data_IF_703969240615
#
_entry.id   IF_703969240615
#
_cell.length_a   1.000
_cell.length_b   1.000
_cell.length_c   1.000
_cell.angle_alpha   90.00
_cell.angle_beta   90.00
_cell.angle_gamma   90.00
#
_symmetry.space_group_name_H-M   'P 1'
#
loop_
_entity.id
_entity.type
_entity.pdbx_description
1 polymer ?
2 non-polymer ?
3 water ?
#
# COMPACT_ATOMS: atom_id res chain seq x y z
N UNK A 3 11.58 7.94 26.13
CA UNK A 3 12.39 7.76 24.91
C UNK A 3 12.16 8.92 23.91
N UNK A 4 13.26 9.52 23.43
CA UNK A 4 13.28 10.65 22.48
C UNK A 4 12.85 10.22 21.08
N UNK A 5 12.24 11.14 20.33
CA UNK A 5 11.78 10.92 18.96
C UNK A 5 12.95 10.51 18.03
N UNK A 6 14.13 11.16 18.16
CA UNK A 6 15.31 10.86 17.35
C UNK A 6 15.81 9.41 17.59
N UNK A 7 15.73 8.95 18.85
CA UNK A 7 16.11 7.61 19.29
C UNK A 7 15.15 6.53 18.72
N UNK A 8 13.84 6.87 18.61
CA UNK A 8 12.82 5.99 18.06
C UNK A 8 13.02 5.82 16.56
N UNK A 9 13.39 6.89 15.85
CA UNK A 9 13.68 6.85 14.40
C UNK A 9 14.99 6.05 14.17
N UNK A 10 15.96 6.19 15.10
CA UNK A 10 17.23 5.46 15.11
C UNK A 10 16.93 3.94 15.30
N UNK A 11 16.01 3.61 16.24
CA UNK A 11 15.53 2.25 16.51
C UNK A 11 14.91 1.66 15.22
N UNK A 12 14.01 2.41 14.53
CA UNK A 12 13.41 1.98 13.26
C UNK A 12 14.51 1.69 12.20
N UNK A 13 15.53 2.56 12.10
CA UNK A 13 16.63 2.37 11.15
C UNK A 13 17.48 1.15 11.49
N UNK A 14 17.72 0.92 12.79
CA UNK A 14 18.44 -0.25 13.30
C UNK A 14 17.64 -1.54 13.00
N UNK A 15 16.32 -1.53 13.27
CA UNK A 15 15.43 -2.68 13.01
C UNK A 15 15.37 -3.02 11.52
N UNK A 16 15.42 -1.99 10.66
CA UNK A 16 15.42 -2.17 9.22
C UNK A 16 16.71 -2.88 8.77
N UNK A 17 17.86 -2.52 9.34
CA UNK A 17 19.12 -3.15 9.01
C UNK A 17 19.16 -4.61 9.46
N UNK A 18 18.52 -4.93 10.61
CA UNK A 18 18.43 -6.28 11.19
C UNK A 18 17.27 -7.09 10.59
N UNK A 19 16.46 -6.45 9.72
CA UNK A 19 15.30 -7.03 9.05
C UNK A 19 14.27 -7.50 10.07
N UNK A 20 14.11 -6.71 11.16
CA UNK A 20 13.15 -6.95 12.23
C UNK A 20 12.07 -5.90 12.04
N UNK A 21 11.21 -6.15 11.04
CA UNK A 21 10.21 -5.21 10.56
C UNK A 21 9.08 -4.94 11.54
N UNK A 22 8.72 -5.94 12.38
CA UNK A 22 7.74 -5.79 13.45
C UNK A 22 8.26 -4.70 14.44
N UNK A 23 9.55 -4.74 14.81
CA UNK A 23 10.22 -3.72 15.65
C UNK A 23 10.21 -2.38 14.96
N UNK A 25 8.08 -1.29 12.59
CA UNK A 25 6.70 -0.81 12.55
C UNK A 25 6.29 -0.25 13.91
N UNK A 26 6.65 -0.94 14.99
CA UNK A 26 6.36 -0.55 16.35
C UNK A 26 7.04 0.79 16.71
N UNK A 27 8.31 1.00 16.30
CA UNK A 27 9.04 2.23 16.56
C UNK A 27 8.41 3.42 15.83
N UNK A 29 5.29 3.53 14.79
CA UNK A 29 3.96 3.69 15.37
C UNK A 29 4.09 4.58 16.63
N UNK A 30 5.16 4.39 17.42
CA UNK A 30 5.43 5.18 18.61
C UNK A 30 5.75 6.62 18.23
N UNK A 31 6.47 6.83 17.13
CA UNK A 31 6.80 8.19 16.61
C UNK A 31 5.48 8.90 16.23
N UNK A 32 4.60 8.21 15.48
CA UNK A 32 3.30 8.77 15.05
C UNK A 32 2.49 9.21 16.26
N UNK A 33 2.47 8.36 17.30
CA UNK A 33 1.73 8.57 18.54
C UNK A 33 2.28 9.71 19.44
N UNK A 34 3.41 10.34 19.06
CA UNK A 34 3.91 11.54 19.74
C UNK A 34 3.03 12.73 19.35
N UNK A 35 2.10 12.48 18.39
CA UNK A 35 1.03 13.36 17.92
C UNK A 35 1.51 14.62 17.21
N UNK A 36 2.65 14.50 16.51
CA UNK A 36 3.23 15.59 15.72
C UNK A 36 3.30 15.15 14.27
N UNK A 37 3.32 16.09 13.29
CA UNK A 37 3.49 15.67 11.87
C UNK A 37 4.80 14.88 11.64
N UNK A 38 4.84 14.08 10.58
CA UNK A 38 6.04 13.32 10.25
C UNK A 38 6.86 14.02 9.18
N UNK A 39 8.20 13.87 9.23
CA UNK A 39 9.06 14.42 8.19
C UNK A 39 8.96 13.47 6.99
N UNK A 40 9.47 13.85 5.81
CA UNK A 40 9.42 13.01 4.62
C UNK A 40 10.12 11.67 4.89
N UNK A 41 11.17 11.73 5.69
CA UNK A 41 12.00 10.62 6.10
C UNK A 41 11.24 9.68 7.04
N UNK A 42 10.55 10.24 8.06
CA UNK A 42 9.76 9.48 9.04
C UNK A 42 8.57 8.79 8.34
N UNK A 43 7.96 9.47 7.36
CA UNK A 43 6.88 8.99 6.50
C UNK A 43 7.27 7.74 5.70
N UNK A 44 8.48 7.76 5.06
CA UNK A 44 8.92 6.63 4.26
C UNK A 44 9.31 5.47 5.17
N UNK A 45 9.95 5.74 6.33
CA UNK A 45 10.30 4.73 7.34
C UNK A 45 9.03 3.99 7.83
N UNK A 46 7.95 4.74 8.06
CA UNK A 46 6.65 4.17 8.49
C UNK A 46 6.07 3.30 7.39
N UNK A 47 6.09 3.79 6.14
CA UNK A 47 5.61 3.12 4.96
C UNK A 47 6.37 1.79 4.70
N UNK A 48 7.71 1.81 4.74
CA UNK A 48 8.58 0.66 4.51
C UNK A 48 8.33 -0.39 5.61
N UNK A 49 8.18 0.06 6.89
CA UNK A 49 7.96 -0.85 8.03
C UNK A 49 6.69 -1.68 7.82
N UNK A 50 5.54 -1.00 7.67
CA UNK A 50 4.25 -1.66 7.51
C UNK A 50 4.14 -2.42 6.19
N UNK A 51 4.82 -2.00 5.12
CA UNK A 51 4.81 -2.74 3.86
C UNK A 51 5.48 -4.11 4.04
N UNK A 52 6.57 -4.17 4.79
CA UNK A 52 7.28 -5.43 5.03
C UNK A 52 6.54 -6.32 6.00
N UNK A 53 5.82 -5.73 6.97
CA UNK A 53 5.05 -6.46 7.98
C UNK A 53 3.82 -7.09 7.29
N UNK A 54 3.05 -6.27 6.55
CA UNK A 54 1.86 -6.75 5.85
C UNK A 54 2.27 -7.70 4.70
N UNK A 55 3.40 -7.43 4.04
CA UNK A 55 3.94 -8.24 2.96
C UNK A 55 4.21 -9.68 3.39
N UNK A 56 4.76 -9.86 4.60
CA UNK A 56 5.06 -11.19 5.17
C UNK A 56 3.75 -11.93 5.48
N UNK A 57 2.74 -11.22 6.02
CA UNK A 57 1.41 -11.76 6.30
C UNK A 57 0.67 -12.15 5.02
N UNK A 58 0.73 -11.30 3.98
CA UNK A 58 0.08 -11.54 2.69
C UNK A 58 0.69 -12.77 2.02
N UNK A 59 2.03 -12.90 2.08
CA UNK A 59 2.76 -14.04 1.52
C UNK A 59 2.37 -15.33 2.23
N UNK A 60 2.28 -15.27 3.59
CA UNK A 60 1.93 -16.45 4.40
C UNK A 60 0.49 -16.87 4.13
N UNK A 61 -0.42 -15.89 4.06
CA UNK A 61 -1.84 -16.14 3.78
C UNK A 61 -1.99 -16.82 2.40
N UNK A 62 -1.30 -16.34 1.37
CA UNK A 62 -1.33 -16.91 0.02
C UNK A 62 -0.88 -18.40 0.02
N UNK A 63 0.22 -18.72 0.73
CA UNK A 63 0.79 -20.07 0.87
C UNK A 63 -0.22 -21.03 1.54
N UNK A 64 -0.79 -20.64 2.68
CA UNK A 64 -1.69 -21.49 3.45
C UNK A 64 -3.03 -21.64 2.74
N UNK A 65 -3.53 -20.57 2.08
CA UNK A 65 -4.77 -20.61 1.29
C UNK A 65 -4.61 -21.56 0.12
N UNK A 66 -3.43 -21.57 -0.51
CA UNK A 66 -3.11 -22.45 -1.63
C UNK A 66 -3.17 -23.93 -1.16
N UNK A 67 -2.53 -24.26 -0.01
CA UNK A 67 -2.54 -25.59 0.59
C UNK A 67 -3.99 -25.97 0.96
N UNK A 68 -4.77 -25.02 1.51
CA UNK A 68 -6.18 -25.19 1.91
C UNK A 68 -7.07 -25.64 0.73
N UNK A 69 -6.90 -25.02 -0.45
CA UNK A 69 -7.65 -25.35 -1.65
C UNK A 69 -7.31 -26.77 -2.16
N UNK A 70 -6.06 -27.21 -1.95
CA UNK A 70 -5.61 -28.53 -2.36
C UNK A 70 -6.05 -29.61 -1.38
N UNK A 71 -6.03 -29.32 -0.06
CA UNK A 71 -6.43 -30.25 1.01
C UNK A 71 -7.94 -30.57 0.93
N UNK A 72 -8.78 -29.56 0.59
CA UNK A 72 -10.22 -29.69 0.41
C UNK A 72 -10.51 -30.56 -0.82
N UNK A 73 -9.70 -30.39 -1.88
CA UNK A 73 -9.77 -31.13 -3.13
C UNK A 73 -9.25 -32.57 -2.97
N UNK A 74 -8.31 -32.78 -2.02
CA UNK A 74 -7.68 -34.06 -1.69
C UNK A 74 -8.66 -35.07 -1.08
N UNK A 75 -9.73 -34.56 -0.44
CA UNK A 75 -10.77 -35.37 0.19
C UNK A 75 -10.51 -35.80 1.62
N UNK A 76 -9.29 -35.51 2.15
CA UNK A 76 -8.88 -35.86 3.52
C UNK A 76 -9.46 -34.83 4.48
N UNK A 77 -10.69 -35.10 5.00
CA UNK A 77 -11.42 -34.23 5.93
C UNK A 77 -10.66 -34.06 7.27
N UNK A 78 -9.83 -35.05 7.62
CA UNK A 78 -9.00 -35.11 8.82
C UNK A 78 -7.97 -33.98 8.88
N UNK A 79 -7.53 -33.49 7.70
CA UNK A 79 -6.49 -32.47 7.62
C UNK A 79 -7.00 -31.01 7.38
N UNK A 80 -8.22 -30.85 6.80
CA UNK A 80 -8.86 -29.57 6.47
C UNK A 80 -9.00 -28.65 7.71
N UNK A 81 -9.34 -29.20 8.89
CA UNK A 81 -9.57 -28.47 10.13
C UNK A 81 -8.40 -27.52 10.53
N UNK A 83 -5.63 -26.75 8.60
CA UNK A 83 -5.26 -25.83 7.51
C UNK A 83 -6.12 -24.55 7.57
N UNK A 84 -7.46 -24.69 7.61
CA UNK A 84 -8.45 -23.59 7.69
C UNK A 84 -8.15 -22.70 8.92
N UNK A 85 -8.02 -23.32 10.10
CA UNK A 85 -7.72 -22.61 11.35
C UNK A 85 -6.38 -21.89 11.26
N UNK A 86 -5.36 -22.48 10.61
CA UNK A 86 -4.07 -21.81 10.48
C UNK A 86 -4.17 -20.63 9.50
N UNK A 87 -4.90 -20.80 8.39
CA UNK A 87 -5.17 -19.72 7.44
C UNK A 87 -5.89 -18.53 8.12
N UNK A 88 -6.94 -18.83 8.94
CA UNK A 88 -7.76 -17.89 9.70
C UNK A 88 -6.91 -17.08 10.68
N UNK A 89 -5.95 -17.74 11.34
CA UNK A 89 -5.00 -17.17 12.29
C UNK A 89 -4.13 -16.12 11.60
N UNK A 90 -3.59 -16.47 10.42
CA UNK A 90 -2.76 -15.56 9.60
C UNK A 90 -3.60 -14.42 9.10
N UNK A 91 -4.80 -14.72 8.63
CA UNK A 91 -5.77 -13.75 8.12
C UNK A 91 -6.11 -12.66 9.16
N UNK A 92 -6.35 -13.05 10.44
CA UNK A 92 -6.66 -12.13 11.53
C UNK A 92 -5.47 -11.25 11.84
N UNK A 93 -4.27 -11.82 11.74
CA UNK A 93 -3.02 -11.07 11.94
C UNK A 93 -2.87 -10.01 10.87
N UNK A 94 -3.15 -10.38 9.61
CA UNK A 94 -3.06 -9.50 8.44
C UNK A 94 -4.04 -8.33 8.59
N UNK A 95 -5.31 -8.65 8.94
CA UNK A 95 -6.37 -7.67 9.14
C UNK A 95 -6.04 -6.70 10.26
N UNK A 96 -5.44 -7.20 11.37
CA UNK A 96 -5.08 -6.39 12.53
C UNK A 96 -3.90 -5.44 12.19
N UNK A 97 -2.98 -5.87 11.31
CA UNK A 97 -1.90 -5.01 10.82
C UNK A 97 -2.56 -3.87 10.02
N UNK A 98 -3.48 -4.19 9.08
CA UNK A 98 -4.16 -3.21 8.24
C UNK A 98 -4.93 -2.18 9.07
N UNK A 99 -5.71 -2.66 10.06
CA UNK A 99 -6.51 -1.81 10.96
C UNK A 99 -5.60 -0.91 11.82
N UNK A 100 -4.42 -1.42 12.20
CA UNK A 100 -3.42 -0.68 12.95
C UNK A 100 -2.92 0.53 12.10
N UNK A 101 -2.51 0.29 10.83
CA UNK A 101 -2.08 1.37 9.93
C UNK A 101 -3.24 2.34 9.63
N UNK A 102 -4.44 1.81 9.35
CA UNK A 102 -5.63 2.60 9.01
C UNK A 102 -6.03 3.53 10.16
N UNK A 103 -5.85 3.10 11.43
CA UNK A 103 -6.11 3.91 12.63
C UNK A 103 -5.09 5.04 12.74
N UNK A 104 -3.83 4.74 12.42
CA UNK A 104 -2.76 5.75 12.41
C UNK A 104 -3.07 6.85 11.41
N UNK A 105 -3.47 6.48 10.17
CA UNK A 105 -3.82 7.41 9.08
C UNK A 105 -5.05 8.24 9.42
N UNK A 106 -6.13 7.62 9.90
CA UNK A 106 -7.40 8.28 10.21
C UNK A 106 -7.38 9.11 11.49
N UNK A 107 -6.62 8.71 12.52
CA UNK A 107 -6.67 9.45 13.77
C UNK A 107 -5.48 10.36 13.96
N UNK A 108 -4.47 10.31 13.05
CA UNK A 108 -3.28 11.14 13.23
C UNK A 108 -2.82 11.82 11.96
N UNK A 109 -2.36 11.04 10.99
CA UNK A 109 -1.69 11.45 9.77
C UNK A 109 -2.58 12.25 8.81
N UNK A 110 -3.72 11.67 8.34
CA UNK A 110 -4.65 12.38 7.47
C UNK A 110 -5.41 13.43 8.32
N UNK A 111 -5.78 13.06 9.56
CA UNK A 111 -6.51 13.94 10.48
C UNK A 111 -5.78 15.28 10.75
N UNK A 112 -4.44 15.27 10.93
CA UNK A 112 -3.73 16.49 11.33
C UNK A 112 -2.73 17.08 10.32
N UNK A 113 -2.72 16.66 9.04
CA UNK A 113 -1.80 17.39 8.15
C UNK A 113 -2.62 18.53 7.54
N UNK A 114 -1.98 19.71 7.39
CA UNK A 114 -2.68 20.90 6.91
C UNK A 114 -3.19 20.76 5.46
N UNK A 115 -4.13 21.65 5.07
CA UNK A 115 -4.70 21.72 3.73
C UNK A 115 -3.60 22.08 2.70
N UNK A 116 -2.47 22.64 3.18
CA UNK A 116 -1.31 23.10 2.40
C UNK A 116 -0.28 21.97 2.13
N UNK A 117 -0.16 20.96 3.02
CA UNK A 117 0.80 19.87 2.86
C UNK A 117 0.20 18.80 1.93
N UNK A 118 0.16 19.13 0.63
CA UNK A 118 -0.42 18.33 -0.45
C UNK A 118 0.34 17.04 -0.69
N UNK A 119 1.68 17.05 -0.55
CA UNK A 119 2.51 15.84 -0.73
C UNK A 119 2.13 14.83 0.34
N UNK A 120 2.06 15.29 1.61
CA UNK A 120 1.68 14.50 2.78
C UNK A 120 0.29 13.90 2.62
N UNK A 121 -0.68 14.70 2.16
CA UNK A 121 -2.09 14.29 1.96
C UNK A 121 -2.20 13.13 0.95
N UNK A 122 -1.58 13.27 -0.24
CA UNK A 122 -1.58 12.24 -1.30
C UNK A 122 -0.91 10.97 -0.78
N UNK A 123 0.25 11.12 -0.09
CA UNK A 123 1.04 10.03 0.46
C UNK A 123 0.21 9.17 1.41
N UNK A 124 -0.56 9.83 2.30
CA UNK A 124 -1.36 9.15 3.30
C UNK A 124 -2.61 8.53 2.71
N UNK A 125 -3.22 9.20 1.71
CA UNK A 125 -4.43 8.63 1.07
C UNK A 125 -4.07 7.44 0.17
N UNK A 126 -2.84 7.39 -0.40
CA UNK A 126 -2.34 6.25 -1.19
C UNK A 126 -2.19 5.04 -0.24
N UNK A 128 -3.74 4.60 2.64
CA UNK A 128 -5.10 4.21 3.00
C UNK A 128 -5.71 3.29 1.90
N UNK A 129 -5.59 3.69 0.62
CA UNK A 129 -6.05 2.88 -0.51
C UNK A 129 -5.43 1.49 -0.52
N UNK A 130 -4.11 1.42 -0.26
CA UNK A 130 -3.31 0.20 -0.21
C UNK A 130 -3.77 -0.75 0.90
N UNK A 131 -3.95 -0.26 2.14
CA UNK A 131 -4.28 -1.11 3.27
C UNK A 131 -5.69 -1.62 3.20
N UNK A 132 -6.62 -0.86 2.59
CA UNK A 132 -7.99 -1.32 2.33
C UNK A 132 -7.97 -2.36 1.19
N UNK A 133 -7.00 -2.23 0.23
CA UNK A 133 -6.82 -3.18 -0.86
C UNK A 133 -6.31 -4.52 -0.29
N UNK A 134 -5.40 -4.48 0.68
CA UNK A 134 -4.89 -5.69 1.35
C UNK A 134 -6.01 -6.40 2.10
N UNK A 135 -6.90 -5.61 2.73
CA UNK A 135 -8.09 -6.13 3.39
C UNK A 135 -9.05 -6.77 2.35
N UNK A 136 -9.20 -6.13 1.17
CA UNK A 136 -10.08 -6.62 0.07
C UNK A 136 -9.64 -7.99 -0.44
N UNK A 137 -8.31 -8.21 -0.56
CA UNK A 137 -7.69 -9.46 -1.01
C UNK A 137 -8.16 -10.71 -0.21
N UNK A 138 -8.33 -10.56 1.12
CA UNK A 138 -8.68 -11.66 2.01
C UNK A 138 -10.19 -11.68 2.35
N UNK A 139 -10.88 -10.55 2.15
CA UNK A 139 -12.31 -10.43 2.45
C UNK A 139 -13.17 -11.08 1.39
N UNK A 140 -14.39 -11.45 1.80
CA UNK A 140 -15.43 -12.08 0.99
C UNK A 140 -16.79 -11.43 1.28
N UNK A 141 -17.74 -11.63 0.37
CA UNK A 141 -19.12 -11.16 0.48
C UNK A 141 -19.33 -9.67 0.66
N UNK A 142 -20.15 -9.30 1.67
CA UNK A 142 -20.50 -7.92 2.02
C UNK A 142 -19.30 -7.19 2.60
N UNK A 143 -18.50 -7.90 3.41
CA UNK A 143 -17.27 -7.38 4.03
C UNK A 143 -16.30 -6.89 2.95
N UNK A 144 -16.20 -7.64 1.83
CA UNK A 144 -15.34 -7.33 0.69
C UNK A 144 -15.77 -6.04 -0.02
N UNK A 145 -17.07 -5.91 -0.34
CA UNK A 145 -17.63 -4.77 -1.05
C UNK A 145 -17.35 -3.43 -0.32
N UNK A 146 -17.45 -3.43 1.02
CA UNK A 146 -17.22 -2.27 1.89
C UNK A 146 -15.75 -1.82 1.83
N UNK A 147 -14.79 -2.75 1.99
CA UNK A 147 -13.35 -2.43 1.97
C UNK A 147 -12.88 -2.05 0.54
N UNK A 148 -13.54 -2.58 -0.51
CA UNK A 148 -13.23 -2.27 -1.92
C UNK A 148 -13.59 -0.79 -2.19
N UNK A 149 -14.79 -0.37 -1.73
CA UNK A 149 -15.32 0.99 -1.83
C UNK A 149 -14.42 1.94 -1.07
N UNK A 150 -14.04 1.56 0.17
CA UNK A 150 -13.12 2.30 1.03
C UNK A 150 -11.76 2.52 0.35
N UNK A 151 -11.26 1.51 -0.40
CA UNK A 151 -9.97 1.57 -1.11
C UNK A 151 -10.07 2.52 -2.30
N UNK A 152 -11.14 2.36 -3.09
CA UNK A 152 -11.49 3.18 -4.26
C UNK A 152 -11.58 4.66 -3.83
N UNK A 153 -12.34 4.96 -2.75
CA UNK A 153 -12.54 6.31 -2.23
C UNK A 153 -11.21 6.98 -1.84
N UNK A 154 -10.31 6.23 -1.18
CA UNK A 154 -8.99 6.73 -0.78
C UNK A 154 -8.07 7.01 -2.00
N UNK A 155 -8.02 6.07 -2.98
CA UNK A 155 -7.21 6.24 -4.19
C UNK A 155 -7.69 7.40 -5.08
N UNK A 156 -9.03 7.57 -5.23
CA UNK A 156 -9.65 8.65 -6.04
C UNK A 156 -9.33 10.06 -5.48
N UNK A 157 -9.45 10.24 -4.15
CA UNK A 157 -9.14 11.51 -3.49
C UNK A 157 -7.66 11.83 -3.65
N UNK A 158 -6.78 10.81 -3.45
CA UNK A 158 -5.32 10.93 -3.62
C UNK A 158 -5.00 11.36 -5.06
N UNK A 159 -5.69 10.74 -6.04
CA UNK A 159 -5.55 11.00 -7.48
C UNK A 159 -5.92 12.45 -7.85
N UNK A 160 -6.98 13.00 -7.23
CA UNK A 160 -7.43 14.36 -7.51
C UNK A 160 -6.44 15.40 -7.00
N UNK A 161 -5.92 15.23 -5.78
CA UNK A 161 -4.95 16.16 -5.17
C UNK A 161 -3.59 16.10 -5.94
N UNK A 162 -3.11 14.89 -6.31
CA UNK A 162 -1.85 14.69 -7.03
C UNK A 162 -1.91 15.35 -8.41
N UNK A 163 -3.06 15.18 -9.13
CA UNK A 163 -3.30 15.75 -10.46
C UNK A 163 -3.20 17.27 -10.45
N UNK A 164 -3.69 17.88 -9.35
CA UNK A 164 -3.75 19.32 -9.17
C UNK A 164 -2.46 19.92 -8.59
N UNK A 165 -1.78 19.23 -7.66
CA UNK A 165 -0.65 19.89 -6.99
C UNK A 165 0.74 19.28 -7.25
N UNK A 167 3.72 17.42 -10.15
CA UNK A 167 4.11 17.20 -11.53
C UNK A 167 3.86 15.70 -11.88
N UNK A 168 3.54 15.37 -13.16
CA UNK A 168 3.23 13.98 -13.51
C UNK A 168 4.38 12.99 -13.30
N UNK A 169 5.61 13.50 -13.12
CA UNK A 169 6.84 12.73 -12.90
C UNK A 169 7.13 12.52 -11.40
N UNK A 170 6.42 13.24 -10.51
CA UNK A 170 6.63 13.10 -9.06
C UNK A 170 6.47 11.63 -8.63
N UNK A 171 7.45 11.06 -7.90
CA UNK A 171 7.35 9.65 -7.50
C UNK A 171 6.09 9.30 -6.72
N UNK A 172 5.49 10.25 -5.96
CA UNK A 172 4.27 9.98 -5.18
C UNK A 172 3.08 9.84 -6.15
N UNK A 173 3.02 10.71 -7.18
CA UNK A 173 1.97 10.65 -8.18
C UNK A 173 2.09 9.36 -9.03
N UNK A 174 3.34 9.02 -9.44
CA UNK A 174 3.63 7.81 -10.22
C UNK A 174 3.33 6.54 -9.43
N UNK A 175 3.73 6.50 -8.15
CA UNK A 175 3.51 5.39 -7.23
C UNK A 175 2.04 5.16 -6.99
N UNK A 176 1.26 6.25 -6.89
CA UNK A 176 -0.19 6.22 -6.74
C UNK A 176 -0.85 5.58 -7.96
N UNK A 177 -0.48 6.05 -9.17
CA UNK A 177 -1.00 5.53 -10.44
C UNK A 177 -0.70 4.03 -10.56
N UNK A 178 0.53 3.60 -10.11
CA UNK A 178 0.96 2.19 -10.09
C UNK A 178 0.00 1.32 -9.28
N UNK A 179 -0.24 1.67 -8.01
CA UNK A 179 -1.05 0.88 -7.08
C UNK A 179 -2.55 0.94 -7.39
N UNK A 180 -3.07 2.11 -7.78
CA UNK A 180 -4.47 2.34 -8.16
C UNK A 180 -4.81 1.50 -9.40
N UNK A 181 -3.90 1.39 -10.39
CA UNK A 181 -4.14 0.55 -11.57
C UNK A 181 -4.10 -0.95 -11.18
N UNK A 182 -3.24 -1.32 -10.21
CA UNK A 182 -3.15 -2.69 -9.67
C UNK A 182 -4.50 -3.02 -9.00
N UNK A 183 -5.08 -2.03 -8.27
CA UNK A 183 -6.39 -2.17 -7.63
C UNK A 183 -7.47 -2.47 -8.69
N UNK A 184 -7.47 -1.72 -9.82
CA UNK A 184 -8.44 -1.99 -10.89
C UNK A 184 -8.27 -3.38 -11.48
N UNK A 185 -7.02 -3.80 -11.74
CA UNK A 185 -6.72 -5.09 -12.35
C UNK A 185 -7.01 -6.29 -11.47
N UNK A 186 -6.45 -6.29 -10.26
CA UNK A 186 -6.52 -7.39 -9.32
C UNK A 186 -7.76 -7.41 -8.44
N UNK A 187 -8.25 -6.25 -7.99
CA UNK A 187 -9.40 -6.22 -7.08
C UNK A 187 -10.70 -6.04 -7.84
N UNK A 188 -10.78 -4.98 -8.67
CA UNK A 188 -11.99 -4.65 -9.42
C UNK A 188 -12.16 -5.50 -10.68
N UNK A 189 -11.09 -6.24 -11.10
CA UNK A 189 -11.07 -7.07 -12.32
C UNK A 189 -11.54 -6.22 -13.52
N UNK A 190 -10.95 -5.02 -13.66
CA UNK A 190 -11.22 -4.03 -14.71
C UNK A 190 -9.92 -3.82 -15.48
N UNK A 191 -9.56 -4.76 -16.41
CA UNK A 191 -8.27 -4.63 -17.12
C UNK A 191 -8.15 -3.37 -17.97
N UNK A 192 -9.26 -2.95 -18.64
CA UNK A 192 -9.29 -1.75 -19.49
C UNK A 192 -8.97 -0.49 -18.67
N UNK A 193 -9.69 -0.30 -17.54
CA UNK A 193 -9.50 0.86 -16.68
C UNK A 193 -8.09 0.83 -16.03
N UNK A 194 -7.55 -0.37 -15.71
CA UNK A 194 -6.21 -0.53 -15.15
C UNK A 194 -5.17 -0.11 -16.18
N UNK A 195 -5.31 -0.59 -17.43
CA UNK A 195 -4.39 -0.26 -18.52
C UNK A 195 -4.46 1.21 -18.86
N UNK A 196 -5.68 1.80 -18.89
CA UNK A 196 -5.84 3.22 -19.19
C UNK A 196 -5.13 4.10 -18.15
N UNK A 197 -5.35 3.82 -16.85
CA UNK A 197 -4.76 4.55 -15.74
C UNK A 197 -3.22 4.50 -15.78
N UNK A 198 -2.64 3.32 -16.04
CA UNK A 198 -1.19 3.13 -16.08
C UNK A 198 -0.59 3.80 -17.33
N UNK A 199 -1.31 3.75 -18.47
CA UNK A 199 -0.90 4.36 -19.75
C UNK A 199 -0.87 5.89 -19.65
N UNK A 200 -1.94 6.47 -19.10
CA UNK A 200 -2.11 7.92 -18.90
C UNK A 200 -0.99 8.46 -18.03
N UNK A 201 -0.71 7.79 -16.91
CA UNK A 201 0.34 8.17 -15.96
C UNK A 201 1.70 8.12 -16.61
N UNK A 202 2.00 7.06 -17.37
CA UNK A 202 3.28 6.91 -18.05
C UNK A 202 3.41 8.01 -19.13
N UNK A 203 2.39 8.16 -19.99
CA UNK A 203 2.39 9.15 -21.06
C UNK A 203 2.45 10.59 -20.51
N UNK A 204 1.78 10.89 -19.40
CA UNK A 204 1.82 12.23 -18.78
C UNK A 204 3.23 12.53 -18.27
N UNK A 205 3.90 11.52 -17.68
CA UNK A 205 5.28 11.63 -17.20
C UNK A 205 6.27 11.85 -18.36
N UNK A 206 6.21 11.05 -19.46
CA UNK A 206 7.15 11.24 -20.59
C UNK A 206 6.91 12.61 -21.30
N UNK A 207 5.64 13.10 -21.34
CA UNK A 207 5.25 14.39 -21.95
C UNK A 207 5.78 15.58 -21.15
N UNK A 208 6.06 15.38 -19.86
CA UNK A 208 6.59 16.39 -18.94
C UNK A 208 7.92 15.92 -18.33
N UNK A 209 8.74 15.23 -19.14
CA UNK A 209 10.04 14.68 -18.70
C UNK A 209 11.01 15.80 -18.21
N UNK A 210 10.73 17.06 -18.60
CA UNK A 210 11.49 18.24 -18.21
C UNK A 210 11.25 18.60 -16.72
N UNK A 211 10.19 18.01 -16.10
CA UNK A 211 9.82 18.28 -14.70
C UNK A 211 10.55 17.32 -13.73
N UNK A 212 11.46 16.46 -14.25
CA UNK A 212 12.25 15.54 -13.44
C UNK A 212 13.19 16.31 -12.51
N UNK A 213 13.16 15.95 -11.24
CA UNK A 213 13.92 16.57 -10.17
C UNK A 213 15.24 15.82 -9.93
N UNK A 214 16.31 16.59 -9.74
CA UNK A 214 17.68 16.16 -9.43
C UNK A 214 17.74 15.20 -8.21
N UNK A 215 16.85 15.37 -7.23
CA UNK A 215 16.81 14.57 -6.00
C UNK A 215 15.95 13.30 -6.08
N UNK A 216 15.06 13.19 -7.10
CA UNK A 216 14.17 12.02 -7.21
C UNK A 216 14.02 11.44 -8.65
N UNK A 217 14.85 11.86 -9.64
CA UNK A 217 14.74 11.35 -11.02
C UNK A 217 14.87 9.80 -11.08
N UNK A 218 15.69 9.18 -10.21
CA UNK A 218 15.90 7.71 -10.16
C UNK A 218 14.62 6.98 -9.73
N UNK A 219 13.90 7.54 -8.76
CA UNK A 219 12.64 7.01 -8.27
C UNK A 219 11.55 7.13 -9.35
N UNK A 220 11.53 8.27 -10.06
CA UNK A 220 10.58 8.54 -11.14
C UNK A 220 10.72 7.52 -12.27
N UNK A 221 11.95 7.34 -12.77
CA UNK A 221 12.26 6.43 -13.90
C UNK A 221 12.00 4.98 -13.50
N UNK A 222 12.27 4.60 -12.25
CA UNK A 222 12.01 3.25 -11.72
C UNK A 222 10.50 2.92 -11.77
N UNK A 223 9.62 3.84 -11.28
CA UNK A 223 8.17 3.61 -11.24
C UNK A 223 7.59 3.66 -12.67
N UNK A 225 9.04 2.61 -15.30
CA UNK A 225 9.37 1.29 -15.83
C UNK A 225 8.40 0.24 -15.26
N UNK A 226 8.10 0.33 -13.96
CA UNK A 226 7.16 -0.60 -13.31
C UNK A 226 5.76 -0.49 -13.93
N UNK A 227 5.34 0.74 -14.31
CA UNK A 227 4.07 1.03 -14.98
C UNK A 227 4.04 0.38 -16.37
N UNK A 228 5.14 0.56 -17.15
CA UNK A 228 5.32 -0.02 -18.48
C UNK A 228 5.36 -1.55 -18.41
N UNK A 229 6.00 -2.12 -17.36
CA UNK A 229 6.08 -3.57 -17.09
C UNK A 229 4.68 -4.15 -16.92
N UNK A 230 3.86 -3.55 -16.03
CA UNK A 230 2.48 -3.97 -15.76
C UNK A 230 1.59 -3.85 -16.99
N UNK A 231 1.76 -2.74 -17.76
CA UNK A 231 1.04 -2.49 -18.99
C UNK A 231 1.33 -3.58 -20.03
N UNK A 232 2.59 -4.04 -20.10
CA UNK A 232 3.02 -5.11 -21.00
C UNK A 232 2.35 -6.44 -20.57
N UNK A 233 2.44 -6.77 -19.27
CA UNK A 233 1.89 -7.99 -18.68
C UNK A 233 0.37 -8.08 -18.92
N UNK A 234 -0.37 -7.01 -18.57
CA UNK A 234 -1.83 -6.95 -18.69
C UNK A 234 -2.31 -6.95 -20.15
N UNK A 235 -1.57 -6.33 -21.11
CA UNK A 235 -2.00 -6.26 -22.52
C UNK A 235 -1.50 -7.48 -23.36
N UNK A 236 -0.92 -8.51 -22.69
CA UNK A 236 -0.43 -9.73 -23.33
C UNK A 236 -0.81 -10.96 -22.50
#
# INVERSE_FOLDING_TARGET
GXVDREQLVQKARLAEQAERYDDXAAAXKNVTELNEPLSNEERNLLSVAYKNVVGARRSSWRVISSIEQKTSADGNEKKIEXVRAYREKIEKELEAVCQDVLSLLDNYLIKNCSETQYESKVFYLKXKGDYYRYLAEVATGEKRATVVESSEKAYSEAHEISKEHXQPTHPIRLGLALNYSVFYYEIQNAPEQACHLAKTAFDDAIAELDTLNEDSYKDSTLIXQLLRDNLTLWTSDQQDDDGGEGNN
#
